data_IF_728456535868
#
_entry.id   IF_728456535868
#
_cell.length_a   1.000
_cell.length_b   1.000
_cell.length_c   1.000
_cell.angle_alpha   90.00
_cell.angle_beta   90.00
_cell.angle_gamma   90.00
#
_symmetry.space_group_name_H-M   'P 1'
#
loop_
_entity.id
_entity.type
_entity.pdbx_description
1 polymer ?
#
# COMPACT_ATOMS: atom_id res chain seq x y z
N UNK A 1 -8.15 7.28 2.79
CA UNK A 1 -9.23 6.15 2.14
C UNK A 1 -9.79 6.42 0.87
N UNK A 2 -10.78 7.78 0.51
CA UNK A 2 -11.46 8.52 -0.12
C UNK A 2 -10.81 8.68 -1.51
N UNK A 3 -9.57 9.24 -1.24
CA UNK A 3 -8.47 9.63 -2.13
C UNK A 3 -8.29 8.07 -3.13
N UNK A 4 -8.30 7.27 -2.43
CA UNK A 4 -7.52 5.83 -3.50
C UNK A 4 -8.97 5.21 -4.58
N UNK A 5 -10.02 5.63 -3.34
CA UNK A 5 -11.25 5.28 -3.89
C UNK A 5 -11.80 6.15 -5.36
N UNK A 6 -11.49 7.41 -5.22
CA UNK A 6 -11.45 8.28 -6.24
C UNK A 6 -10.13 8.28 -7.66
N UNK A 7 -9.88 7.31 -7.13
CA UNK A 7 -8.96 7.08 -8.16
C UNK A 7 -9.18 5.61 -9.15
N UNK A 8 -9.24 4.93 -7.90
CA UNK A 8 -10.17 3.33 -8.68
C UNK A 8 -11.39 3.70 -9.27
N UNK A 9 -12.03 4.87 -8.99
CA UNK A 9 -13.14 4.82 -10.01
C UNK A 9 -13.03 5.71 -11.56
N UNK A 10 -11.83 6.20 -11.36
CA UNK A 10 -11.13 6.18 -12.49
C UNK A 10 -10.28 6.00 -13.42
N UNK A 11 -10.12 4.77 -12.62
CA UNK A 11 -9.15 3.92 -13.63
C UNK A 11 -9.84 3.48 -15.11
N UNK A 12 -9.14 3.03 -15.91
CA UNK A 12 -9.53 2.44 -16.97
C UNK A 12 -9.56 1.00 -16.93
N UNK A 13 -11.03 0.47 -17.07
CA UNK A 13 -11.41 -1.06 -17.21
C UNK A 13 -10.45 -2.22 -18.55
N UNK A 14 -9.41 -2.71 -18.04
CA UNK A 14 -8.82 -3.23 -18.76
C UNK A 14 -8.77 -4.25 -19.93
N UNK A 15 -10.23 -4.97 -19.49
CA UNK A 15 -11.02 -6.23 -19.73
C UNK A 15 -12.15 -5.53 -19.65
N UNK A 16 -13.80 -6.77 -20.68
CA UNK A 16 -14.41 -6.31 -20.76
C UNK A 16 -15.13 -7.77 -19.50
N UNK A 17 -16.15 -7.09 -19.20
CA UNK A 17 -16.86 -7.62 -18.16
C UNK A 17 -16.88 -7.24 -16.41
N UNK A 18 -16.58 -7.90 -15.70
CA UNK A 18 -16.40 -7.53 -14.14
C UNK A 18 -15.40 -7.17 -13.60
N UNK A 19 -14.38 -6.42 -13.14
CA UNK A 19 -13.01 -6.14 -13.11
C UNK A 19 -13.34 -6.03 -11.51
N UNK A 20 -12.77 -6.55 -10.39
CA UNK A 20 -12.01 -6.44 -9.24
C UNK A 20 -10.88 -5.61 -9.30
N UNK A 21 -10.86 -5.14 -7.76
CA UNK A 21 -9.42 -3.99 -7.26
C UNK A 21 -9.90 -4.19 -5.70
N UNK A 22 -9.04 -4.30 -5.14
CA UNK A 22 -8.84 -4.43 -3.56
C UNK A 22 -7.50 -3.31 -3.55
N UNK A 23 -8.49 -2.39 -2.37
CA UNK A 23 -7.44 -1.09 -2.28
C UNK A 23 -6.93 -1.46 -0.64
N UNK A 24 -5.59 -1.40 -0.46
CA UNK A 24 -4.79 -1.71 0.94
C UNK A 24 -4.52 -0.91 1.54
N UNK A 25 -4.90 -0.44 2.96
CA UNK A 25 -4.08 0.73 3.50
C UNK A 25 -2.97 0.51 4.19
N UNK A 26 -2.34 1.54 3.48
CA UNK A 26 -0.81 1.77 3.83
C UNK A 26 -0.25 1.91 5.08
N UNK A 27 0.50 0.78 5.81
CA UNK A 27 1.14 0.67 7.04
C UNK A 27 2.29 1.36 7.52
N UNK A 28 2.51 2.15 8.41
CA UNK A 28 3.56 2.53 9.31
C UNK A 28 4.36 1.25 10.09
N UNK A 29 5.72 1.26 10.34
CA UNK A 29 6.08 0.24 11.16
C UNK A 29 5.74 0.07 12.78
N UNK A 30 4.79 1.52 13.30
CA UNK A 30 4.22 2.16 14.21
C UNK A 30 2.64 1.04 14.43
N UNK A 31 2.07 0.86 13.26
CA UNK A 31 1.00 0.16 13.40
C UNK A 31 0.63 -1.58 13.65
N UNK A 32 2.28 -1.70 13.37
CA UNK A 32 2.23 -2.96 13.39
C UNK A 32 3.60 -3.24 14.46
N UNK A 33 3.77 -2.26 15.15
CA UNK A 33 4.70 -2.60 16.60
C UNK A 33 3.94 -3.64 17.22
N UNK A 34 3.11 -3.77 17.78
CA UNK A 34 2.77 -4.89 18.72
C UNK A 34 2.68 -6.36 18.24
N UNK A 35 3.11 -6.32 17.30
CA UNK A 35 2.78 -7.78 16.04
C UNK A 35 4.22 -8.07 15.83
N UNK A 36 5.25 -7.05 16.05
CA UNK A 36 6.48 -7.66 15.86
C UNK A 36 7.57 -7.50 17.27
N UNK A 37 8.37 -8.82 17.55
CA UNK A 37 9.39 -8.38 18.62
C UNK A 37 9.97 -7.95 18.67
N UNK A 38 10.62 -7.52 19.95
CA UNK A 38 11.60 -6.34 20.41
C UNK A 38 12.79 -6.56 19.13
N UNK A 39 13.52 -7.57 18.62
CA UNK A 39 14.85 -7.89 17.73
C UNK A 39 14.02 -6.89 16.12
N UNK A 40 12.46 -7.55 16.17
CA UNK A 40 12.76 -7.15 14.71
C UNK A 40 12.23 -5.73 14.40
N UNK A 41 11.41 -5.23 15.43
CA UNK A 41 11.58 -3.42 15.62
C UNK A 41 12.70 -2.98 15.78
N UNK A 42 14.10 -3.17 16.51
CA UNK A 42 15.16 -2.87 16.31
C UNK A 42 16.15 -2.79 15.02
N UNK A 43 15.53 -4.02 14.26
CA UNK A 43 16.34 -3.94 12.92
C UNK A 43 16.29 -2.88 12.08
N UNK A 44 17.37 -1.89 12.02
CA UNK A 44 17.36 -0.64 10.54
C UNK A 44 16.85 -1.87 9.41
N UNK A 45 15.58 -1.13 8.90
CA UNK A 45 15.02 -1.38 7.71
C UNK A 45 15.54 -0.42 6.58
N UNK A 46 16.59 -0.31 5.82
CA UNK A 46 16.92 0.38 4.62
C UNK A 46 16.53 0.03 3.88
N UNK A 47 15.40 0.45 3.47
CA UNK A 47 14.51 0.64 2.38
C UNK A 47 13.89 1.82 1.72
N UNK A 48 14.93 2.46 0.77
CA UNK A 48 14.21 3.70 0.48
C UNK A 48 13.16 3.23 -0.13
N UNK A 49 12.11 4.19 0.32
CA UNK A 49 10.37 4.13 -0.60
C UNK A 49 11.23 5.11 -1.68
N UNK A 50 11.53 4.23 -2.94
CA UNK A 50 11.77 4.59 -4.12
C UNK A 50 10.26 4.96 -4.70
N UNK A 51 10.33 6.05 -5.17
CA UNK A 51 9.19 7.14 -5.77
C UNK A 51 9.01 5.67 -7.00
N UNK A 52 7.92 5.08 -6.57
CA UNK A 52 7.32 4.25 -7.63
C UNK A 52 7.00 5.41 -9.08
N UNK A 53 8.25 5.58 -9.94
CA UNK A 53 7.73 6.85 -11.16
C UNK A 53 6.62 6.28 -11.98
N UNK A 54 5.57 6.76 -11.99
CA UNK A 54 4.66 6.71 -12.93
C UNK A 54 5.11 6.81 -13.85
N UNK A 55 5.57 5.80 -14.93
CA UNK A 55 5.69 5.70 -16.31
C UNK A 55 4.81 6.39 -17.33
#
# INVERSE_FOLDING_TARGET
MDEAMAWAKRAPKFMSGKSEMEIRPFYEAADLAEFLTPEKLSTPREGERGKLGVA
#
